data_IF_813079709939
#
_entry.id   IF_813079709939
#
_cell.length_a   1.000
_cell.length_b   1.000
_cell.length_c   1.000
_cell.angle_alpha   90.00
_cell.angle_beta   90.00
_cell.angle_gamma   90.00
#
_symmetry.space_group_name_H-M   'P 1'
#
loop_
_entity.id
_entity.type
_entity.pdbx_description
1 polymer ?
#
# COMPACT_ATOMS: atom_id res chain seq x y z
N UNK A 1 -18.49 11.97 14.19
CA UNK A 1 -17.55 11.87 12.98
C UNK A 1 -16.25 10.78 13.52
N UNK A 2 -15.96 11.79 14.29
CA UNK A 2 -14.44 10.40 14.93
C UNK A 2 -14.88 8.93 16.09
N UNK A 3 -16.16 9.30 16.30
CA UNK A 3 -16.25 7.66 17.03
C UNK A 3 -15.91 6.32 16.19
N UNK A 4 -16.14 6.40 14.78
CA UNK A 4 -16.11 5.43 14.08
C UNK A 4 -14.77 5.00 13.71
N UNK A 5 -13.80 6.22 13.71
CA UNK A 5 -12.49 5.87 13.43
C UNK A 5 -11.76 6.21 14.41
N UNK A 6 -11.63 6.40 15.37
CA UNK A 6 -11.00 6.30 16.59
C UNK A 6 -10.67 5.48 17.39
N UNK A 7 -11.31 4.30 17.36
CA UNK A 7 -10.45 2.75 17.29
C UNK A 7 -9.58 2.40 16.48
N UNK A 8 -9.51 2.67 15.01
CA UNK A 8 -8.87 2.35 14.13
C UNK A 8 -7.64 3.16 14.22
N UNK A 9 -7.58 4.70 14.88
CA UNK A 9 -6.41 5.49 14.96
C UNK A 9 -6.24 5.01 16.48
N UNK A 10 -6.70 4.33 17.47
CA UNK A 10 -5.97 3.97 18.38
C UNK A 10 -4.97 2.46 17.81
N UNK A 11 -5.96 1.53 17.37
CA UNK A 11 -5.55 0.22 16.80
C UNK A 11 -3.73 0.78 15.46
N UNK A 12 -3.75 1.68 14.95
CA UNK A 12 -2.74 2.41 13.97
C UNK A 12 -1.53 2.98 15.11
N UNK A 13 -2.14 3.66 16.15
CA UNK A 13 -1.22 4.34 17.36
C UNK A 13 -0.51 3.59 17.98
N UNK A 14 -1.10 2.36 18.52
CA UNK A 14 -0.72 1.49 18.93
C UNK A 14 0.59 0.52 18.56
N UNK A 15 -0.48 -0.19 17.65
CA UNK A 15 0.74 -0.59 16.30
C UNK A 15 2.30 0.44 16.01
N UNK A 16 2.12 1.87 15.67
CA UNK A 16 3.49 2.43 15.50
C UNK A 16 4.20 2.39 16.77
N UNK A 17 3.40 2.68 17.79
CA UNK A 17 4.25 2.36 19.41
C UNK A 17 4.89 1.17 19.07
N UNK A 18 4.33 -0.19 19.08
CA UNK A 18 4.73 -1.41 19.50
C UNK A 18 5.53 -1.50 18.19
N UNK A 19 5.75 -1.10 16.50
CA UNK A 19 7.29 -1.84 15.68
C UNK A 19 7.90 -0.59 16.19
N UNK A 20 7.98 0.67 16.66
CA UNK A 20 9.30 1.69 16.98
C UNK A 20 9.83 0.85 18.56
N UNK A 21 9.44 0.01 19.34
CA UNK A 21 9.81 -0.67 20.24
C UNK A 21 10.07 -1.76 20.01
N UNK A 22 9.94 -2.81 19.04
CA UNK A 22 10.12 -4.15 19.39
C UNK A 22 11.13 -4.67 18.74
N UNK A 23 12.18 -3.54 17.92
CA UNK A 23 13.25 -4.23 17.20
C UNK A 23 14.17 -4.06 18.25
N UNK A 24 14.05 -3.18 19.32
CA UNK A 24 14.77 -3.28 20.70
C UNK A 24 14.86 -4.49 21.67
N UNK A 25 13.88 -4.90 21.90
CA UNK A 25 12.85 -6.24 22.69
C UNK A 25 13.33 -7.47 22.16
N UNK A 26 13.03 -8.03 20.97
CA UNK A 26 13.37 -8.93 20.44
C UNK A 26 14.82 -9.22 19.56
N UNK A 27 15.27 -10.68 19.94
CA UNK A 27 16.61 -11.18 19.46
C UNK A 27 16.96 -10.71 18.13
N UNK A 28 18.41 -11.05 17.58
CA UNK A 28 18.74 -10.11 16.14
C UNK A 28 18.10 -10.95 15.42
N UNK A 29 17.96 -12.64 15.65
CA UNK A 29 17.14 -13.54 14.54
C UNK A 29 15.75 -13.08 14.49
N UNK A 30 14.83 -13.19 15.64
CA UNK A 30 13.62 -12.42 15.51
C UNK A 30 13.78 -11.18 14.53
N UNK A 31 14.39 -10.12 14.70
CA UNK A 31 14.25 -9.08 13.99
C UNK A 31 14.67 -9.47 12.40
N UNK A 32 15.41 -10.11 12.26
CA UNK A 32 15.71 -10.77 10.51
C UNK A 32 14.67 -11.37 9.80
N UNK A 33 13.86 -12.01 10.50
CA UNK A 33 13.13 -13.32 9.94
C UNK A 33 11.78 -12.15 10.14
N UNK A 34 11.59 -11.44 10.84
CA UNK A 34 10.12 -10.64 10.98
C UNK A 34 10.84 -9.23 9.81
N UNK A 35 11.56 -8.22 9.87
CA UNK A 35 12.03 -7.05 9.20
C UNK A 35 12.94 -7.09 7.85
N UNK A 36 13.79 -7.99 8.02
CA UNK A 36 14.56 -8.15 6.33
C UNK A 36 13.98 -7.86 5.27
N UNK A 37 14.38 -7.84 4.39
CA UNK A 37 13.91 -7.81 2.62
C UNK A 37 13.51 -9.63 2.68
N UNK A 38 12.21 -9.78 2.03
CA UNK A 38 11.21 -11.27 2.40
C UNK A 38 11.08 -11.49 3.72
N UNK A 39 11.41 -10.96 4.29
CA UNK A 39 10.90 -10.88 6.13
C UNK A 39 9.33 -11.31 6.01
N UNK A 40 8.92 -11.59 7.14
CA UNK A 40 7.14 -11.52 7.37
C UNK A 40 6.38 -10.80 7.29
N UNK A 41 7.09 -9.54 7.47
CA UNK A 41 6.20 -8.13 7.32
C UNK A 41 5.83 -8.21 5.73
N UNK A 42 6.69 -8.27 5.07
CA UNK A 42 6.35 -7.87 3.11
C UNK A 42 5.69 -9.00 2.53
N UNK A 43 6.48 -10.41 3.27
CA UNK A 43 5.41 -11.14 2.26
C UNK A 43 3.68 -11.19 2.88
N UNK A 44 3.71 -10.58 4.22
CA UNK A 44 2.21 -10.35 4.79
C UNK A 44 1.70 -8.82 3.80
N UNK A 45 2.77 -8.00 3.91
CA UNK A 45 2.20 -6.85 3.08
C UNK A 45 1.98 -6.79 1.81
N UNK A 46 2.45 -8.09 1.20
CA UNK A 46 2.12 -8.58 -0.22
C UNK A 46 0.60 -9.38 -0.73
N UNK A 47 0.10 -10.20 0.62
CA UNK A 47 -0.65 -10.69 0.85
C UNK A 47 -1.99 -9.96 1.04
N UNK A 48 -1.55 -8.92 2.42
CA UNK A 48 -2.84 -7.87 2.35
C UNK A 48 -3.42 -6.71 0.98
N UNK A 49 -2.07 -6.40 0.27
CA UNK A 49 -2.56 -5.97 -1.09
C UNK A 49 -3.31 -6.68 -2.34
N UNK A 50 -2.75 -8.13 -2.52
CA UNK A 50 -3.50 -8.99 -3.10
C UNK A 50 -5.22 -9.14 -2.53
N UNK A 51 -5.05 -9.04 -0.93
CA UNK A 51 -6.34 -9.35 -0.30
C UNK A 51 -7.31 -7.84 -0.90
N UNK A 52 -6.90 -7.00 -0.82
CA UNK A 52 -7.13 -5.34 -0.95
C UNK A 52 -7.43 -5.05 -2.09
N UNK A 53 -6.76 -5.68 -3.74
CA UNK A 53 -7.28 -5.55 -4.91
C UNK A 53 -8.80 -7.09 -4.76
N UNK A 54 -8.87 -8.54 -4.44
CA UNK A 54 -10.03 -8.67 -4.58
C UNK A 54 -11.23 -8.60 -4.10
N UNK A 55 -10.69 -7.66 -2.45
CA UNK A 55 -11.95 -7.10 -1.96
C UNK A 55 -12.50 -5.83 -3.00
N UNK A 56 -11.81 -5.09 -3.52
CA UNK A 56 -12.02 -3.99 -5.09
C UNK A 56 -13.60 -4.85 -5.64
N UNK A 57 -12.37 -6.41 -6.21
CA UNK A 57 -13.39 -6.53 -7.42
C UNK A 57 -14.62 -7.41 -7.14
N UNK A 58 -14.21 -8.36 -5.85
CA UNK A 58 -15.41 -9.14 -5.55
C UNK A 58 -16.74 -8.26 -4.75
N UNK A 59 -16.47 -6.95 -4.68
CA UNK A 59 -17.45 -5.99 -3.57
C UNK A 59 -18.93 -5.91 -4.85
N UNK A 60 -19.12 -6.20 -6.12
CA UNK A 60 -20.03 -6.05 -7.05
C UNK A 60 -19.98 -7.43 -8.25
N UNK A 61 -21.03 -7.94 -8.57
CA UNK A 61 -21.28 -8.68 -9.63
C UNK A 61 -20.20 -8.27 -10.96
N UNK A 62 -20.38 -6.35 -11.07
CA UNK A 62 -20.02 -6.25 -11.97
C UNK A 62 -18.93 -4.42 -11.54
N UNK A 63 -17.83 -4.91 -11.24
CA UNK A 63 -16.73 -3.91 -10.48
C UNK A 63 -17.06 -2.71 -11.74
N UNK A 64 -17.32 -1.49 -10.94
CA UNK A 64 -17.51 -0.20 -11.46
C UNK A 64 -16.15 0.05 -11.99
N UNK A 65 -15.72 1.25 -12.92
CA UNK A 65 -13.68 1.11 -13.57
C UNK A 65 -13.26 1.70 -12.44
N UNK A 66 -13.97 2.25 -11.05
CA UNK A 66 -13.02 2.91 -9.98
C UNK A 66 -12.84 1.82 -9.20
N UNK A 67 -13.36 0.45 -8.76
CA UNK A 67 -12.98 -0.30 -8.59
C UNK A 67 -11.93 -1.20 -8.74
N UNK A 68 -12.32 -1.13 -10.45
CA UNK A 68 -11.22 -1.98 -11.33
C UNK A 68 -9.65 -1.38 -11.19
N UNK A 69 -9.80 0.02 -11.25
CA UNK A 69 -8.35 0.87 -11.17
C UNK A 69 -8.23 0.90 -9.85
N UNK A 70 -8.82 0.50 -8.54
CA UNK A 70 -7.92 0.28 -7.45
C UNK A 70 -7.31 -0.86 -7.37
N UNK A 71 -7.95 -1.93 -7.65
CA UNK A 71 -7.49 -3.25 -7.87
C UNK A 71 -6.71 -3.50 -8.60
N UNK A 72 -6.41 -2.66 -10.20
CA UNK A 72 -5.13 -2.72 -10.60
C UNK A 72 -4.12 -1.92 -9.93
N UNK A 73 -3.98 -0.93 -9.17
CA UNK A 73 -3.12 0.17 -8.12
C UNK A 73 -2.64 -0.64 -7.15
N UNK A 74 -3.69 -1.85 -6.28
CA UNK A 74 -2.90 -2.89 -5.24
C UNK A 74 -2.66 -4.11 -5.95
N UNK A 75 -2.84 -4.57 -7.04
CA UNK A 75 -1.97 -5.50 -7.96
C UNK A 75 -0.72 -4.49 -7.99
N UNK A 76 -0.33 -3.60 -8.46
CA UNK A 76 0.78 -2.88 -8.62
C UNK A 76 1.46 -2.59 -7.30
N UNK A 77 0.93 -2.27 -6.44
CA UNK A 77 1.72 -2.17 -5.44
C UNK A 77 2.11 -4.08 -4.04
N UNK A 78 1.35 -4.90 -4.64
CA UNK A 78 1.75 -5.80 -4.24
C UNK A 78 3.28 -6.39 -5.50
N UNK A 79 2.87 -5.78 -6.47
CA UNK A 79 4.40 -6.08 -7.11
C UNK A 79 5.35 -5.61 -7.17
N UNK A 80 5.23 -4.18 -6.04
CA UNK A 80 6.59 -3.27 -5.82
C UNK A 80 6.81 -4.18 -4.71
N UNK A 81 6.02 -4.56 -3.78
CA UNK A 81 6.58 -5.14 -2.18
C UNK A 81 6.92 -7.03 -2.18
N UNK A 82 6.86 -7.38 -3.96
CA UNK A 82 7.14 -8.77 -3.49
C UNK A 82 8.83 -8.89 -4.61
N UNK A 83 9.54 -7.83 -5.09
CA UNK A 83 10.74 -7.82 -5.62
C UNK A 83 10.81 -8.20 -6.82
N UNK A 84 9.41 -8.68 -7.39
CA UNK A 84 8.99 -9.10 -8.65
C UNK A 84 9.49 -8.15 -9.74
N UNK A 85 9.40 -7.35 -9.61
CA UNK A 85 9.96 -6.08 -10.96
C UNK A 85 11.29 -5.84 -11.13
N UNK A 86 11.92 -6.46 -9.61
CA UNK A 86 13.27 -6.29 -10.03
C UNK A 86 13.88 -7.63 -10.72
N UNK A 87 13.13 -8.50 -10.67
CA UNK A 87 13.63 -9.78 -11.28
C UNK A 87 13.21 -9.78 -12.87
N UNK A 88 11.94 -8.84 -12.63
CA UNK A 88 11.43 -8.90 -14.71
C UNK A 88 12.34 -8.03 -15.22
N UNK A 89 12.79 -6.85 -14.77
CA UNK A 89 13.19 -6.04 -15.38
C UNK A 89 14.81 -6.16 -15.35
N UNK A 90 15.43 -5.97 -16.84
CA UNK A 90 17.05 -6.15 -16.97
C UNK A 90 17.62 -4.64 -16.34
N UNK A 91 18.76 -5.03 -15.24
CA UNK A 91 19.40 -4.05 -14.32
C UNK A 91 18.48 -3.69 -13.25
N UNK A 92 17.48 -3.83 -13.05
CA UNK A 92 16.92 -4.23 -11.88
C UNK A 92 15.69 -2.92 -11.86
N UNK A 93 14.61 -2.98 -11.08
CA UNK A 93 12.92 -2.42 -10.71
C UNK A 93 13.48 -0.41 -11.14
N UNK A 94 14.68 -0.44 -10.29
CA UNK A 94 14.68 1.24 -10.18
C UNK A 94 15.16 1.84 -12.03
N UNK A 95 15.50 1.05 -12.70
CA UNK A 95 16.18 1.05 -14.27
C UNK A 95 15.01 1.41 -14.69
N UNK A 96 13.75 0.60 -14.06
CA UNK A 96 12.34 0.98 -15.29
C UNK A 96 11.85 1.79 -15.51
N UNK A 97 12.11 3.07 -14.70
CA UNK A 97 11.66 4.47 -14.55
C UNK A 97 12.80 5.45 -15.21
N UNK A 98 13.70 4.67 -15.52
CA UNK A 98 15.07 5.92 -16.53
C UNK A 98 14.55 6.10 -17.70
N UNK A 99 14.73 7.08 -18.15
CA UNK A 99 14.78 7.63 -19.91
C UNK A 99 15.62 6.16 -20.71
N UNK A 100 16.75 6.37 -19.99
CA UNK A 100 18.16 5.47 -20.65
C UNK A 100 17.40 3.96 -21.01
N UNK A 101 16.97 3.31 -20.02
CA UNK A 101 16.21 1.87 -20.21
C UNK A 101 15.72 2.16 -21.42
N UNK A 102 14.68 2.94 -21.66
CA UNK A 102 13.92 2.98 -23.35
C UNK A 102 14.67 2.89 -23.98
N UNK A 103 15.85 4.10 -24.18
CA UNK A 103 16.35 4.91 -25.29
C UNK A 103 17.59 3.46 -25.50
N UNK A 104 18.14 2.47 -25.07
CA UNK A 104 18.93 1.52 -25.50
C UNK A 104 20.09 0.92 -24.15
N UNK A 105 20.44 1.47 -23.89
CA UNK A 105 21.41 1.91 -22.62
C UNK A 105 21.86 0.70 -21.57
N UNK A 106 20.59 -0.31 -21.36
CA UNK A 106 20.56 -0.73 -20.63
C UNK A 106 20.63 -2.77 -20.98
N UNK A 107 20.66 -2.70 -22.01
CA UNK A 107 20.75 -3.96 -22.69
C UNK A 107 19.05 -4.96 -23.24
N UNK A 108 18.18 -4.27 -22.21
CA UNK A 108 16.79 -4.98 -22.33
C UNK A 108 16.37 -4.90 -23.31
N UNK A 109 15.97 -5.67 -23.82
CA UNK A 109 14.98 -6.55 -25.31
C UNK A 109 14.14 -5.50 -25.16
N UNK A 110 13.71 -5.74 -26.72
CA UNK A 110 13.03 -4.66 -27.17
C UNK A 110 11.43 -4.99 -26.46
N UNK A 111 10.65 -6.00 -26.58
CA UNK A 111 9.32 -6.47 -25.95
C UNK A 111 9.72 -6.68 -24.36
N UNK A 112 10.44 -6.36 -23.43
CA UNK A 112 10.67 -6.30 -22.16
C UNK A 112 10.15 -5.01 -22.05
N UNK A 113 11.13 -3.78 -23.25
CA UNK A 113 10.79 -2.78 -22.42
C UNK A 113 9.33 -1.94 -23.10
N UNK A 114 8.61 -2.86 -23.70
CA UNK A 114 7.35 -2.11 -24.35
C UNK A 114 6.37 -3.32 -23.21
N UNK A 115 6.81 -4.33 -22.75
CA UNK A 115 6.01 -4.49 -21.60
C UNK A 115 5.99 -3.54 -19.79
N UNK A 116 6.69 -2.88 -19.94
CA UNK A 116 6.93 -2.49 -18.39
C UNK A 116 6.73 -1.13 -18.74
N UNK A 117 6.98 -0.50 -20.57
CA UNK A 117 6.32 0.87 -20.53
C UNK A 117 4.76 0.87 -20.58
N UNK A 118 4.08 -0.67 -21.05
CA UNK A 118 2.43 -0.87 -20.89
C UNK A 118 2.25 -0.97 -19.29
N UNK A 119 3.20 -1.54 -18.25
CA UNK A 119 2.58 -1.52 -16.81
C UNK A 119 2.31 0.03 -15.93
N UNK A 120 3.91 0.48 -16.61
CA UNK A 120 3.99 1.90 -16.17
C UNK A 120 3.02 2.84 -16.66
N UNK A 121 2.23 2.86 -17.65
CA UNK A 121 0.97 3.16 -18.20
C UNK A 121 -0.33 2.96 -17.55
N UNK A 122 -0.12 1.84 -17.30
CA UNK A 122 -1.63 1.39 -17.21
C UNK A 122 -1.41 1.75 -15.58
N UNK A 123 -0.03 1.93 -14.55
CA UNK A 123 -0.13 2.62 -13.05
C UNK A 123 -0.57 4.03 -13.01
N UNK A 124 0.06 4.82 -14.27
CA UNK A 124 -0.30 5.98 -14.02
C UNK A 124 -2.08 5.83 -14.31
N UNK A 125 -2.57 5.49 -15.41
CA UNK A 125 -3.76 5.65 -15.86
C UNK A 125 -4.43 4.93 -14.18
N UNK A 126 -4.59 3.92 -13.92
CA UNK A 126 -5.42 3.50 -12.80
C UNK A 126 -5.06 4.56 -11.71
N UNK A 127 -3.83 4.74 -11.18
CA UNK A 127 -3.53 6.22 -10.21
C UNK A 127 -4.66 7.06 -10.48
N UNK A 128 -4.53 7.67 -11.51
CA UNK A 128 -5.18 8.92 -11.97
C UNK A 128 -6.63 8.98 -12.18
N UNK A 129 -7.26 7.70 -12.38
CA UNK A 129 -9.14 7.54 -12.25
C UNK A 129 -9.11 7.02 -11.00
N UNK A 130 -8.15 6.55 -10.33
CA UNK A 130 -8.62 6.33 -8.51
C UNK A 130 -8.55 7.71 -7.95
N UNK A 131 -7.68 8.40 -7.99
CA UNK A 131 -7.42 9.30 -7.19
C UNK A 131 -8.63 10.20 -7.76
N UNK A 132 -8.96 10.73 -9.04
CA UNK A 132 -10.18 11.34 -9.52
C UNK A 132 -11.17 10.50 -9.04
N UNK A 133 -11.45 9.57 -9.01
CA UNK A 133 -12.99 9.34 -8.86
C UNK A 133 -12.82 9.44 -6.34
N UNK A 134 -12.04 9.15 -6.40
CA UNK A 134 -11.81 9.40 -5.12
C UNK A 134 -12.18 10.68 -4.40
N UNK A 135 -12.00 11.66 -4.79
CA UNK A 135 -12.55 13.46 -5.13
C UNK A 135 -13.93 13.14 -5.19
N UNK A 136 -14.55 12.66 -6.42
CA UNK A 136 -15.71 12.63 -6.70
C UNK A 136 -16.44 11.79 -5.89
N UNK A 137 -16.60 11.01 -5.02
CA UNK A 137 -16.58 10.26 -3.71
C UNK A 137 -16.83 11.06 -2.68
N UNK A 138 -15.58 11.70 -2.64
CA UNK A 138 -15.74 12.08 -1.25
C UNK A 138 -16.98 13.53 -1.82
N UNK A 139 -16.97 14.15 -2.89
CA UNK A 139 -17.79 15.09 -2.94
C UNK A 139 -19.67 14.77 -3.18
N UNK A 140 -19.69 14.13 -3.73
CA UNK A 140 -20.84 12.95 -4.02
C UNK A 140 -20.51 11.70 -3.86
N UNK A 141 -20.85 10.97 -2.70
CA UNK A 141 -21.24 9.37 -2.16
C UNK A 141 -22.21 8.90 -3.26
N UNK A 142 -21.46 7.93 -3.87
CA UNK A 142 -22.23 7.53 -4.80
C UNK A 142 -22.07 5.53 -4.50
N UNK A 143 -20.80 5.17 -4.88
CA UNK A 143 -20.40 4.02 -4.59
C UNK A 143 -19.91 3.23 -3.22
N UNK A 144 -18.94 4.38 -2.53
CA UNK A 144 -18.18 4.11 -1.35
C UNK A 144 -19.21 4.56 -0.52
N UNK A 145 -19.36 3.90 1.03
CA UNK A 145 -19.97 4.70 1.63
C UNK A 145 -19.00 5.58 2.39
N UNK A 146 -19.08 6.95 2.66
CA UNK A 146 -18.26 7.97 3.39
C UNK A 146 -17.52 7.05 4.51
N UNK A 147 -18.10 6.22 5.23
CA UNK A 147 -17.38 5.49 6.13
C UNK A 147 -15.91 5.07 5.60
N UNK A 148 -16.35 4.08 4.27
CA UNK A 148 -15.38 3.24 3.66
C UNK A 148 -14.42 4.70 3.27
N UNK A 149 -14.65 5.34 2.61
CA UNK A 149 -13.70 6.27 1.87
C UNK A 149 -13.05 7.11 2.90
N UNK A 150 -13.23 7.32 4.27
CA UNK A 150 -12.81 7.68 5.14
C UNK A 150 -11.70 6.92 6.17
N UNK A 151 -11.64 5.46 5.92
CA UNK A 151 -11.07 4.52 6.05
C UNK A 151 -9.70 4.11 5.01
N UNK A 152 -10.45 4.05 3.87
CA UNK A 152 -9.53 4.24 2.52
C UNK A 152 -8.09 5.24 2.81
N UNK A 153 -8.57 6.39 3.33
CA UNK A 153 -7.98 7.85 2.93
C UNK A 153 -6.86 7.25 4.84
N UNK A 154 -7.48 7.05 5.61
CA UNK A 154 -6.71 6.76 6.83
C UNK A 154 -5.32 5.57 6.28
N UNK A 155 -5.95 4.77 5.53
CA UNK A 155 -4.48 3.74 5.12
C UNK A 155 -3.67 4.21 4.04
N UNK A 156 -4.42 5.30 3.28
CA UNK A 156 -3.44 6.36 2.66
C UNK A 156 -2.47 7.37 3.11
N UNK A 157 -2.53 7.12 4.24
CA UNK A 157 -2.23 8.16 5.19
C UNK A 157 -1.03 7.43 6.29
N UNK A 158 -1.51 5.80 5.99
CA UNK A 158 -0.58 5.03 6.72
C UNK A 158 0.29 5.01 5.69
N UNK A 159 0.39 4.46 4.58
CA UNK A 159 1.10 4.48 3.90
C UNK A 159 2.11 5.77 3.12
N UNK A 160 1.26 7.06 3.41
CA UNK A 160 2.32 8.13 3.42
C UNK A 160 3.49 8.47 3.89
N UNK A 161 3.24 7.85 6.06
CA UNK A 161 3.57 7.97 6.77
C UNK A 161 5.01 6.58 6.72
N UNK A 162 4.57 5.84 5.89
CA UNK A 162 5.67 5.20 5.90
C UNK A 162 6.95 5.45 5.21
N UNK A 163 6.65 5.72 3.97
CA UNK A 163 7.60 6.20 3.35
C UNK A 163 7.92 7.47 3.81
N UNK A 164 7.20 8.25 4.89
CA UNK A 164 8.01 9.24 5.45
C UNK A 164 8.97 8.53 6.09
N UNK A 165 9.10 7.81 6.83
CA UNK A 165 10.11 6.74 7.66
C UNK A 165 11.85 6.20 6.62
N UNK A 166 10.73 5.66 5.47
CA UNK A 166 12.17 5.54 4.65
C UNK A 166 13.01 6.82 4.24
N UNK A 167 12.02 7.98 3.82
CA UNK A 167 12.75 9.07 3.86
C UNK A 167 13.53 9.68 4.96
N UNK A 168 13.29 9.52 5.88
CA UNK A 168 14.07 9.97 6.31
C UNK A 168 15.27 9.01 7.05
N UNK A 169 15.41 8.01 6.91
CA UNK A 169 16.83 7.50 6.89
C UNK A 169 17.55 7.62 5.96
N UNK A 170 16.78 7.53 4.28
CA UNK A 170 17.79 8.22 3.27
C UNK A 170 18.27 9.87 3.79
N UNK A 171 17.59 10.50 4.04
CA UNK A 171 18.29 12.23 4.60
C UNK A 171 18.89 11.91 5.58
N UNK A 172 19.00 10.81 6.67
CA UNK A 172 19.93 10.77 7.91
C UNK A 172 21.30 10.39 7.44
N UNK A 173 21.39 9.42 6.40
CA UNK A 173 22.88 9.46 5.45
C UNK A 173 23.51 10.25 5.41
N UNK A 174 22.45 10.79 4.35
CA UNK A 174 23.05 11.53 3.50
C UNK A 174 23.83 13.31 4.33
N UNK A 175 23.01 13.74 5.79
CA UNK A 175 23.31 14.69 6.11
C UNK A 175 24.35 14.76 7.06
N UNK A 176 25.12 13.77 7.71
CA UNK A 176 25.30 13.78 8.82
C UNK A 176 26.04 12.45 9.14
N UNK A 177 25.89 11.21 8.52
CA UNK A 177 26.02 9.92 8.68
C UNK A 177 25.41 9.14 9.33
N UNK A 178 25.02 7.29 9.27
CA UNK A 178 24.25 6.57 9.79
C UNK A 178 22.98 7.02 10.76
N UNK A 179 22.02 7.18 10.90
CA UNK A 179 21.22 7.80 12.30
C UNK A 179 21.88 6.39 12.93
N UNK A 180 21.89 6.69 14.49
CA UNK A 180 21.80 6.31 15.94
C UNK A 180 21.06 5.19 15.52
N UNK A 181 22.24 3.69 15.28
CA UNK A 181 21.56 1.97 15.22
C UNK A 181 20.34 2.09 16.06
N UNK A 182 19.87 2.72 16.89
CA UNK A 182 18.27 2.64 17.81
C UNK A 182 17.18 3.03 16.54
N UNK A 183 17.86 4.45 16.58
CA UNK A 183 17.01 5.27 15.78
C UNK A 183 16.47 3.95 14.08
N UNK A 184 17.84 4.05 13.83
CA UNK A 184 17.79 3.56 12.29
C UNK A 184 16.83 2.34 12.68
N UNK A 185 17.21 1.66 13.51
CA UNK A 185 16.07 0.31 13.49
C UNK A 185 14.31 0.45 14.07
N UNK A 186 14.29 1.56 13.98
CA UNK A 186 13.09 1.77 14.94
C UNK A 186 12.10 2.25 13.61
N UNK A 187 12.79 2.93 12.74
CA UNK A 187 12.48 3.84 11.04
C UNK A 187 12.01 2.79 10.41
N UNK A 188 12.85 1.74 10.07
CA UNK A 188 12.60 0.48 9.63
C UNK A 188 11.61 -0.30 9.80
N UNK A 189 11.40 -0.66 11.26
CA UNK A 189 10.53 -1.34 11.84
C UNK A 189 9.14 -0.70 11.34
N UNK A 190 9.21 0.33 11.63
CA UNK A 190 8.35 1.47 11.38
C UNK A 190 7.79 1.16 9.55
N UNK A 191 8.79 1.57 9.24
CA UNK A 191 8.47 1.65 7.49
C UNK A 191 7.66 0.31 7.09
N UNK A 192 8.36 -0.91 7.26
CA UNK A 192 8.01 -2.44 6.79
C UNK A 192 6.35 -2.46 7.24
N UNK A 193 6.08 -2.67 8.71
CA UNK A 193 5.29 -2.54 9.91
C UNK A 193 3.90 -2.04 8.75
N UNK A 194 4.24 -0.34 9.18
CA UNK A 194 2.95 0.61 8.11
C UNK A 194 2.79 0.20 6.57
N UNK A 195 3.68 -0.29 6.28
CA UNK A 195 3.63 -0.85 4.39
C UNK A 195 2.65 -2.53 4.85
N UNK A 196 2.63 -2.75 5.62
CA UNK A 196 2.26 -4.04 6.09
C UNK A 196 0.66 -3.80 6.58
N UNK A 197 0.46 -2.61 7.34
CA UNK A 197 -0.93 -2.20 7.67
C UNK A 197 -1.48 -1.90 7.02
N UNK A 198 -1.32 -0.44 6.50
CA UNK A 198 -1.48 0.10 4.98
C UNK A 198 -2.69 -0.42 4.17
N UNK A 199 -2.21 -1.69 3.56
CA UNK A 199 -3.37 -2.22 2.89
C UNK A 199 -4.23 -3.11 3.63
N UNK A 200 -3.93 -3.70 4.74
CA UNK A 200 -5.02 -4.47 5.34
C UNK A 200 -6.20 -3.28 5.94
N UNK A 201 -5.81 -2.16 6.52
CA UNK A 201 -6.75 -1.08 6.54
C UNK A 201 -7.62 -0.90 4.94
N UNK A 202 -7.02 -0.36 4.14
CA UNK A 202 -7.68 -0.47 2.78
C UNK A 202 -8.70 -1.34 2.89
N UNK A 203 -8.42 -3.02 2.80
CA UNK A 203 -9.14 -3.90 2.73
C UNK A 203 -10.57 -3.90 3.37
N UNK A 204 -9.88 -3.82 4.46
CA UNK A 204 -10.94 -3.66 6.19
C UNK A 204 -12.25 -2.75 4.97
N UNK A 205 -11.75 -1.26 4.44
CA UNK A 205 -12.80 -0.06 4.02
C UNK A 205 -13.57 -0.70 2.75
N UNK A 206 -12.76 -1.60 2.01
CA UNK A 206 -13.91 -2.37 0.76
C UNK A 206 -14.19 -3.71 0.99
N UNK A 207 -14.50 -4.36 2.35
CA UNK A 207 -15.30 -5.23 2.76
C UNK A 207 -16.49 -5.03 2.57
N UNK A 208 -17.44 -5.50 2.22
CA UNK A 208 -18.70 -5.27 2.06
C UNK A 208 -19.64 -5.32 3.42
N UNK A 209 -19.98 -4.01 3.63
CA UNK A 209 -20.47 -3.78 4.70
C UNK A 209 -21.89 -4.97 4.69
N UNK A 210 -22.09 -5.64 5.88
CA UNK A 210 -23.20 -6.70 6.02
C UNK A 210 -24.27 -6.04 5.76
N UNK A 211 -24.66 -5.34 4.69
CA UNK A 211 -26.29 -5.24 4.77
C UNK A 211 -27.01 -5.51 6.34
N UNK A 212 -27.49 -4.91 6.52
CA UNK A 212 -28.39 -5.10 8.10
C UNK A 212 -29.71 -5.13 7.27
N UNK A 213 -30.16 -6.29 7.18
CA UNK A 213 -31.43 -6.62 6.74
C UNK A 213 -32.49 -6.89 7.90
N UNK A 214 -32.64 -5.06 8.02
CA UNK A 214 -33.70 -4.96 8.53
C UNK A 214 -33.94 -3.31 8.73
N UNK A 215 -34.80 -3.21 7.31
CA UNK A 215 -35.36 -1.77 7.15
C UNK A 215 -36.19 -1.53 6.16
N UNK A 216 -37.29 -2.26 5.49
CA UNK A 216 -38.03 -1.76 4.66
C UNK A 216 -39.21 -3.16 4.31
N UNK A 217 -39.61 -3.69 5.58
CA UNK A 217 -40.99 -4.36 5.28
C UNK A 217 -42.04 -3.14 4.84
N UNK A 218 -42.78 -2.79 3.60
CA UNK A 218 -43.36 -1.67 3.99
C UNK A 218 -44.68 -2.60 4.77
N UNK A 219 -45.22 -1.49 5.72
CA UNK A 219 -46.44 -1.82 6.16
C UNK A 219 -47.72 -2.44 5.37
N UNK A 220 -48.44 -2.97 5.54
CA UNK A 220 -49.49 -4.12 5.43
C UNK A 220 -50.24 -2.46 4.33
#
# INVERSE_FOLDING_TARGET
MLATLRPLLWVCLAAAVVLAVLPHVIGVEARRQLLEEQGVLEVLAVLCWLLAAASALTRSRSPSPLMVAYAIVFCLLALRESDLLRVLVTGGGKQAVRASYYLGATGASLPERIGVAVLLATAVVALAVSIRGSLRELRRPAQLAPRAMRILILGGIVLVVSQLCEKLLDLAEDWGGPPGLALARSLWALEEGLEALAPLIIALALLPARRRASEHRPPP
#
